data_IF_032562664696
#
_entry.id   IF_032562664696
#
_cell.length_a   1.000
_cell.length_b   1.000
_cell.length_c   1.000
_cell.angle_alpha   90.00
_cell.angle_beta   90.00
_cell.angle_gamma   90.00
#
_symmetry.space_group_name_H-M   'P 1'
#
loop_
_entity.id
_entity.type
_entity.pdbx_description
1 polymer ?
#
# COMPACT_ATOMS: atom_id res chain seq x y z
N UNK A 1 -2.35 -16.41 -6.22
CA UNK A 1 -1.72 -14.91 -6.45
C UNK A 1 -3.00 -14.61 -7.21
N UNK A 2 -3.17 -13.15 -6.49
CA UNK A 2 -4.49 -12.44 -6.90
C UNK A 2 -3.91 -10.69 -7.44
N UNK A 3 -5.11 -10.57 -8.90
CA UNK A 3 -4.69 -9.40 -9.88
C UNK A 3 -4.84 -8.12 -9.03
N UNK A 4 -4.20 -7.38 -9.33
CA UNK A 4 -4.03 -5.92 -8.82
C UNK A 4 -3.75 -4.90 -9.85
N UNK A 5 -4.29 -4.18 -9.20
CA UNK A 5 -3.28 -2.72 -10.59
C UNK A 5 -2.60 -1.73 -9.44
N UNK A 6 -1.54 -1.09 -10.37
CA UNK A 6 -0.87 -0.15 -10.03
C UNK A 6 -0.84 1.48 -11.15
N UNK A 7 -1.41 2.37 -10.99
CA UNK A 7 -1.67 3.40 -11.76
C UNK A 7 -0.26 4.71 -11.40
N UNK A 8 0.42 4.81 -12.75
CA UNK A 8 1.86 5.71 -12.50
C UNK A 8 1.94 6.59 -13.70
N UNK A 9 2.56 7.42 -13.75
CA UNK A 9 3.30 8.48 -14.71
C UNK A 9 4.13 7.94 -15.27
N UNK A 10 4.79 7.18 -14.60
CA UNK A 10 6.10 6.37 -15.25
C UNK A 10 6.27 4.83 -15.76
N UNK A 11 6.72 4.92 -16.58
CA UNK A 11 7.31 3.60 -17.34
C UNK A 11 8.39 3.18 -16.53
N UNK A 12 8.15 1.53 -16.06
CA UNK A 12 9.53 1.14 -15.34
C UNK A 12 9.62 -0.71 -15.78
N UNK A 13 10.83 -1.47 -15.63
CA UNK A 13 10.17 -3.10 -15.55
C UNK A 13 10.58 -3.22 -14.60
N UNK A 14 10.63 -3.27 -13.59
CA UNK A 14 10.56 -3.77 -12.18
C UNK A 14 10.00 -2.41 -10.94
N UNK A 15 9.67 -2.98 -9.84
CA UNK A 15 9.28 -2.14 -8.75
C UNK A 15 10.33 -1.17 -8.31
N UNK A 16 10.95 -0.23 -7.35
CA UNK A 16 11.59 -0.07 -6.77
C UNK A 16 11.17 0.55 -5.26
N UNK A 17 11.73 -0.08 -4.43
CA UNK A 17 11.09 1.00 -2.69
C UNK A 17 11.13 2.15 -2.59
N UNK A 18 12.32 2.28 -3.26
CA UNK A 18 12.68 3.96 -3.12
C UNK A 18 11.75 4.71 -3.70
N UNK A 19 11.12 4.78 -4.72
CA UNK A 19 9.99 5.08 -5.57
C UNK A 19 8.97 5.36 -5.07
N UNK A 20 8.40 4.73 -3.35
CA UNK A 20 7.40 4.47 -2.83
C UNK A 20 6.76 6.06 -1.99
N UNK A 21 7.38 6.93 -1.84
CA UNK A 21 7.41 8.24 -1.58
C UNK A 21 7.23 9.06 -2.88
N UNK A 22 7.03 8.80 -3.95
CA UNK A 22 7.27 10.40 -5.06
C UNK A 22 5.69 10.07 -5.87
N UNK A 23 4.54 9.09 -5.13
CA UNK A 23 3.11 9.72 -5.47
C UNK A 23 3.02 10.28 -4.87
N UNK A 24 1.28 10.94 -4.83
CA UNK A 24 0.69 11.77 -4.14
C UNK A 24 0.12 10.77 -2.73
N UNK A 25 0.24 9.37 -2.55
CA UNK A 25 0.59 9.01 -1.17
C UNK A 25 1.29 8.98 -0.02
N UNK A 26 1.22 10.04 0.74
CA UNK A 26 1.89 10.15 1.88
C UNK A 26 2.25 9.54 2.77
N UNK A 27 2.21 8.19 2.48
CA UNK A 27 2.48 7.01 3.13
C UNK A 27 1.04 6.49 4.32
N UNK A 28 -0.10 7.62 4.15
CA UNK A 28 -1.07 7.62 4.87
C UNK A 28 -1.54 6.69 5.22
N UNK A 29 -1.47 5.28 4.49
CA UNK A 29 -1.83 3.73 5.12
C UNK A 29 -0.56 2.62 5.25
N UNK A 30 0.44 3.31 5.18
CA UNK A 30 1.73 2.66 5.43
C UNK A 30 2.30 2.77 4.28
N UNK A 31 4.09 2.74 4.47
CA UNK A 31 5.12 2.65 3.41
C UNK A 31 4.72 1.27 2.79
N UNK A 32 4.43 1.49 1.57
CA UNK A 32 4.89 -0.04 0.17
C UNK A 32 4.26 0.40 -0.74
N UNK A 33 4.41 -0.39 -1.75
CA UNK A 33 3.48 -0.66 -2.67
C UNK A 33 2.66 -0.37 -3.22
N UNK A 34 1.47 0.70 -3.22
CA UNK A 34 -0.19 0.71 -3.87
C UNK A 34 -0.54 0.12 -4.67
N UNK A 35 -1.51 -0.78 -4.76
CA UNK A 35 -2.17 -1.23 -5.53
C UNK A 35 -3.70 -1.47 -5.00
N UNK A 36 -4.13 -1.76 -6.09
CA UNK A 36 -5.52 -1.12 -5.88
C UNK A 36 -6.62 -2.78 -6.85
N UNK A 37 -7.58 -3.08 -6.21
CA UNK A 37 -8.62 -4.23 -6.94
C UNK A 37 -9.14 -3.82 -8.17
N UNK A 38 -9.44 -2.28 -8.59
CA UNK A 38 -10.15 -1.59 -9.15
C UNK A 38 -9.40 -0.63 -10.11
N UNK A 39 -9.32 -1.36 -11.56
CA UNK A 39 -8.23 -0.73 -13.04
C UNK A 39 -9.08 1.49 -13.17
N UNK A 40 -9.80 1.10 -12.61
CA UNK A 40 -10.11 2.91 -12.81
C UNK A 40 -9.85 3.51 -11.87
N UNK A 41 -9.92 3.24 -10.54
CA UNK A 41 -8.65 3.75 -9.91
C UNK A 41 -7.36 4.03 -9.89
N UNK A 42 -7.14 2.50 -10.18
CA UNK A 42 -5.31 2.95 -10.71
C UNK A 42 -5.50 3.96 -12.01
N UNK A 43 -6.04 3.92 -12.65
CA UNK A 43 -5.77 5.17 -13.54
C UNK A 43 -6.05 6.35 -13.09
N UNK A 44 -6.72 6.44 -12.27
CA UNK A 44 -6.87 7.97 -11.36
C UNK A 44 -5.73 8.14 -10.89
N UNK A 45 -5.22 7.05 -10.01
CA UNK A 45 -3.72 7.44 -9.60
C UNK A 45 -2.93 7.68 -9.94
N UNK A 46 -2.98 7.24 -11.83
CA UNK A 46 -1.57 7.71 -12.58
C UNK A 46 -1.09 9.16 -12.91
N UNK A 47 -2.50 9.67 -12.41
CA UNK A 47 -1.77 11.07 -12.69
C UNK A 47 -1.26 11.76 -10.86
N UNK A 48 -0.10 11.82 -12.03
CA UNK A 48 0.74 12.77 -9.75
C UNK A 48 0.57 14.27 -10.34
N UNK A 49 0.35 14.70 -9.14
CA UNK A 49 0.54 16.29 -8.99
C UNK A 49 1.50 16.85 -9.29
N UNK A 50 2.45 15.84 -8.52
CA UNK A 50 3.79 16.45 -8.31
C UNK A 50 4.61 16.64 -9.73
N UNK A 51 4.36 16.26 -10.30
CA UNK A 51 4.63 16.11 -11.92
C UNK A 51 3.56 16.26 -13.23
N UNK A 52 3.16 17.39 -12.79
CA UNK A 52 2.15 17.92 -13.63
C UNK A 52 2.95 17.90 -15.12
N UNK A 53 4.09 18.03 -15.37
CA UNK A 53 4.45 17.79 -16.98
C UNK A 53 4.40 16.63 -17.59
N UNK A 54 4.46 15.33 -16.47
CA UNK A 54 4.04 14.07 -17.24
C UNK A 54 2.30 13.78 -17.71
N UNK A 55 2.56 13.56 -18.95
CA UNK A 55 1.04 13.34 -20.18
C UNK A 55 0.61 12.03 -20.15
N UNK A 56 2.09 11.14 -19.80
CA UNK A 56 1.73 9.79 -20.17
C UNK A 56 1.12 9.29 -18.94
N UNK A 57 0.35 8.37 -19.07
CA UNK A 57 -0.38 7.48 -17.75
C UNK A 57 -0.18 6.24 -18.51
N UNK A 58 -0.24 5.45 -17.12
CA UNK A 58 0.30 3.93 -17.81
C UNK A 58 -0.54 3.63 -15.89
N UNK A 59 -1.03 2.11 -16.48
CA UNK A 59 -1.80 0.94 -15.65
C UNK A 59 -1.00 -0.40 -15.36
N UNK A 60 -0.35 -0.86 -14.58
CA UNK A 60 0.13 -2.09 -14.47
C UNK A 60 -0.07 -2.99 -13.71
N UNK A 61 -1.43 -3.99 -14.79
CA UNK A 61 -1.81 -5.65 -13.85
C UNK A 61 -0.41 -6.01 -13.55
N UNK A 62 -0.77 -6.27 -12.25
CA UNK A 62 -0.07 -7.25 -11.33
C UNK A 62 -0.79 -8.39 -10.94
N UNK A 63 0.27 -9.01 -10.29
CA UNK A 63 -0.22 -10.37 -9.77
C UNK A 63 0.68 -10.70 -8.22
N UNK A 64 -0.06 -10.35 -7.27
CA UNK A 64 0.99 -10.24 -5.72
C UNK A 64 0.09 -11.97 -4.96
N UNK A 65 1.00 -11.91 -4.16
CA UNK A 65 0.17 -13.40 -3.20
C UNK A 65 -1.13 -13.47 -2.32
N UNK A 66 -1.66 -14.47 -2.25
CA UNK A 66 -3.05 -14.27 -1.67
C UNK A 66 -2.76 -13.69 -0.34
N UNK A 67 -4.09 -13.03 -0.22
CA UNK A 67 -4.43 -12.97 1.24
C UNK A 67 -5.00 -13.77 2.00
N UNK A 68 -4.42 -13.54 3.18
CA UNK A 68 -4.41 -15.05 3.95
C UNK A 68 -4.79 -13.93 5.32
N UNK A 69 -6.09 -14.89 6.50
CA UNK A 69 -5.84 -13.86 7.72
C UNK A 69 -5.03 -13.41 8.59
N UNK A 70 -3.77 -13.85 8.46
CA UNK A 70 -2.52 -13.68 9.16
C UNK A 70 -1.52 -13.20 8.14
N UNK A 71 -1.53 -12.57 7.07
CA UNK A 71 -0.50 -12.56 6.27
C UNK A 71 -0.40 -10.56 6.45
N UNK A 72 -1.53 -9.99 6.86
CA UNK A 72 -2.00 -8.08 7.03
C UNK A 72 -2.30 -7.72 7.69
N UNK A 73 -2.81 -6.67 7.92
CA UNK A 73 -2.95 -5.74 8.57
C UNK A 73 -4.33 -4.96 8.13
N UNK A 74 -5.36 -5.01 8.63
CA UNK A 74 -6.68 -4.03 7.72
C UNK A 74 -6.57 -2.87 8.71
N UNK A 75 -6.92 -1.84 8.25
CA UNK A 75 -6.40 -0.38 8.53
C UNK A 75 -7.98 -0.26 10.00
N UNK A 76 -8.76 -0.82 9.60
CA UNK A 76 -10.17 -0.37 10.61
C UNK A 76 -11.01 -2.03 11.11
N UNK A 77 -9.49 -2.99 11.32
CA UNK A 77 -10.19 -4.26 11.73
C UNK A 77 -9.20 -4.63 13.03
N UNK A 78 -10.15 -5.68 13.70
CA UNK A 78 -9.03 -5.92 14.86
C UNK A 78 -7.68 -6.82 13.98
N UNK A 79 -6.71 -6.73 14.98
CA UNK A 79 -5.25 -7.13 14.75
C UNK A 79 -5.37 -8.94 14.83
N UNK A 80 -5.25 -9.90 13.83
CA UNK A 80 -5.52 -11.30 14.12
C UNK A 80 -4.37 -11.57 15.14
N UNK A 81 -4.92 -12.56 16.05
CA UNK A 81 -4.00 -12.52 17.24
C UNK A 81 -2.43 -13.31 16.59
N UNK A 82 -2.19 -14.19 15.63
CA UNK A 82 -1.08 -14.48 15.52
C UNK A 82 0.08 -13.41 14.92
N UNK A 83 -0.73 -12.47 14.43
CA UNK A 83 -0.09 -11.42 13.89
C UNK A 83 0.53 -10.70 15.30
N UNK A 84 -0.52 -10.25 16.84
CA UNK A 84 -0.18 -9.79 17.97
C UNK A 84 1.28 -10.54 18.20
N UNK A 85 1.06 -11.59 18.60
CA UNK A 85 2.10 -12.77 18.62
C UNK A 85 3.28 -12.37 18.45
N UNK A 86 3.08 -12.87 17.09
CA UNK A 86 4.53 -12.38 16.40
C UNK A 86 5.30 -11.41 16.64
N UNK A 87 4.28 -9.98 16.46
CA UNK A 87 5.31 -8.92 16.46
C UNK A 87 5.59 -9.09 18.18
N UNK A 88 4.47 -9.00 19.34
CA UNK A 88 5.03 -9.29 21.02
C UNK A 88 6.37 -9.78 20.65
N UNK A 89 6.40 -11.44 20.27
CA UNK A 89 8.05 -11.77 20.30
C UNK A 89 9.24 -11.61 19.62
N UNK A 90 8.62 -10.81 18.84
CA UNK A 90 9.71 -10.12 17.96
C UNK A 90 10.28 -8.60 18.59
N UNK A 91 9.15 -8.03 19.24
CA UNK A 91 9.50 -6.81 19.85
C UNK A 91 9.79 -7.08 21.22
N UNK A 92 9.67 -8.54 22.15
CA UNK A 92 10.14 -8.91 23.33
C UNK A 92 9.44 -7.99 24.61
N UNK A 93 8.32 -7.43 24.18
CA UNK A 93 7.53 -7.11 25.01
C UNK A 93 5.59 -7.04 24.78
N UNK A 94 4.63 -6.82 25.63
CA UNK A 94 3.48 -6.92 25.69
C UNK A 94 2.92 -5.27 25.06
N UNK A 95 2.32 -5.77 24.12
CA UNK A 95 1.59 -4.17 23.18
C UNK A 95 0.44 -3.98 24.52
N UNK A 96 -0.04 -2.52 24.54
CA UNK A 96 -1.05 -2.19 24.78
C UNK A 96 -2.73 -2.73 24.29
N UNK A 97 -3.42 -3.27 24.88
CA UNK A 97 -4.79 -3.67 24.30
C UNK A 97 -5.46 -2.91 23.45
N UNK A 98 -5.32 -2.07 23.73
CA UNK A 98 -6.42 -0.46 22.70
C UNK A 98 -5.59 -0.29 21.41
N UNK A 99 -4.05 -0.56 21.32
CA UNK A 99 -3.29 -0.53 19.71
C UNK A 99 -3.61 -2.15 19.26
N UNK A 100 -4.40 -2.85 19.83
CA UNK A 100 -4.65 -4.34 18.84
C UNK A 100 -5.94 -4.05 17.95
N UNK A 101 -7.48 -3.70 18.69
CA UNK A 101 -8.19 -3.04 18.45
C UNK A 101 -8.60 -2.95 16.66
N UNK A 102 -7.22 -1.96 16.09
CA UNK A 102 -7.23 -1.95 14.29
C UNK A 102 -5.95 -1.98 14.15
N UNK A 103 -5.92 -2.21 12.79
CA UNK A 103 -4.57 -2.60 12.24
C UNK A 103 -3.89 -1.15 12.18
N UNK A 104 -4.79 -0.27 11.27
CA UNK A 104 -3.92 1.15 11.54
C UNK A 104 -3.04 1.81 12.81
N UNK A 105 -3.36 1.90 14.34
CA UNK A 105 -2.93 2.24 15.27
C UNK A 105 -2.06 1.24 15.52
N UNK A 106 -2.40 -0.14 15.69
CA UNK A 106 -1.66 -1.27 16.02
C UNK A 106 0.14 -0.70 14.53
N UNK A 107 -0.33 -0.85 13.64
CA UNK A 107 0.96 -0.50 12.94
C UNK A 107 1.75 0.87 13.65
N UNK A 108 1.09 1.91 13.45
CA UNK A 108 1.78 3.15 13.64
C UNK A 108 2.14 3.26 15.24
N UNK A 109 1.63 2.59 16.19
CA UNK A 109 2.50 2.13 17.56
C UNK A 109 3.91 1.47 17.35
N UNK A 110 3.69 0.34 16.85
CA UNK A 110 4.93 -0.44 16.81
C UNK A 110 5.98 0.21 15.65
N UNK A 111 5.43 1.04 14.84
CA UNK A 111 6.48 2.01 14.00
C UNK A 111 7.37 2.97 15.23
N UNK A 112 6.04 3.46 15.69
CA UNK A 112 6.69 4.49 16.59
C UNK A 112 8.19 4.26 17.86
N UNK A 113 7.58 2.80 18.45
CA UNK A 113 8.56 1.88 19.01
C UNK A 113 9.76 1.92 18.81
N UNK A 114 9.47 1.58 17.42
CA UNK A 114 10.63 0.91 16.64
C UNK A 114 11.97 2.08 16.36
N UNK A 115 11.49 3.67 16.05
CA UNK A 115 12.27 4.97 16.01
C UNK A 115 12.20 5.35 17.63
N UNK A 116 12.10 4.95 18.98
CA UNK A 116 12.04 5.17 19.62
C UNK A 116 11.58 6.30 20.35
N UNK A 117 10.64 5.86 19.66
CA UNK A 117 9.36 7.36 20.24
C UNK A 117 8.44 6.55 21.22
N UNK A 118 7.98 7.06 22.09
CA UNK A 118 7.04 6.86 23.13
C UNK A 118 5.38 7.31 22.66
N UNK A 119 4.86 6.13 22.16
CA UNK A 119 3.71 5.94 21.34
C UNK A 119 2.45 6.48 22.64
N UNK A 120 1.79 7.25 22.90
CA UNK A 120 0.56 7.25 23.54
C UNK A 120 -0.35 7.16 22.00
N UNK A 121 -1.69 6.66 22.57
CA UNK A 121 -3.09 6.85 21.80
C UNK A 121 -3.50 8.18 21.19
N UNK A 122 -2.87 8.77 21.39
CA UNK A 122 -3.38 10.28 21.22
C UNK A 122 -2.45 10.57 20.38
N UNK A 123 -1.45 10.27 20.10
CA UNK A 123 0.12 10.69 19.17
C UNK A 123 -0.25 9.42 17.80
N UNK A 124 -0.83 8.65 18.04
CA UNK A 124 -1.12 7.55 16.65
C UNK A 124 -2.57 8.33 16.12
N UNK A 125 -3.15 9.71 16.29
CA UNK A 125 -3.82 10.18 15.39
C UNK A 125 -3.36 11.37 14.46
N UNK A 126 -1.88 11.72 14.71
CA UNK A 126 -1.36 12.84 14.28
C UNK A 126 -0.60 12.18 13.33
N UNK A 127 0.16 13.25 12.54
CA UNK A 127 0.71 13.40 11.29
C UNK A 127 1.36 12.24 10.98
N UNK A 128 1.23 11.69 9.60
CA UNK A 128 2.04 10.35 9.32
C UNK A 128 3.47 10.71 9.67
N UNK A 129 4.71 10.12 10.47
CA UNK A 129 5.66 9.88 10.53
C UNK A 129 6.52 9.11 9.66
N UNK A 130 7.18 9.49 8.45
CA UNK A 130 7.91 8.61 7.05
C UNK A 130 8.97 7.26 8.03
N UNK A 131 9.52 7.61 8.65
CA UNK A 131 10.67 6.77 9.59
C UNK A 131 10.07 5.75 9.95
N UNK A 132 8.75 6.08 10.79
CA UNK A 132 8.09 5.65 11.95
C UNK A 132 7.73 4.15 10.68
N UNK A 133 6.83 4.74 9.91
CA UNK A 133 6.21 3.73 8.72
C UNK A 133 7.26 3.29 7.99
N UNK A 134 8.23 3.80 7.52
CA UNK A 134 9.25 2.48 7.29
C UNK A 134 9.79 1.75 7.98
N UNK A 135 10.09 1.67 9.18
CA UNK A 135 10.70 1.02 10.48
C UNK A 135 9.67 -0.20 10.61
N UNK A 136 8.54 0.38 10.57
CA UNK A 136 7.53 -1.09 10.47
C UNK A 136 7.21 -1.67 9.37
N UNK A 137 7.07 -0.94 8.09
CA UNK A 137 7.00 -2.07 7.11
C UNK A 137 8.05 -2.99 7.35
N UNK A 138 8.93 -2.25 7.20
CA UNK A 138 10.32 -3.51 7.48
C UNK A 138 10.30 -4.42 8.17
N UNK A 139 9.99 -4.08 9.57
CA UNK A 139 9.56 -5.30 10.61
C UNK A 139 8.56 -5.96 10.15
N UNK A 140 7.39 -5.63 9.77
CA UNK A 140 5.82 -6.67 9.58
C UNK A 140 6.48 -7.15 8.73
N UNK A 141 7.54 -6.86 7.81
CA UNK A 141 7.96 -7.96 6.32
C UNK A 141 8.45 -9.12 7.23
N UNK A 142 9.39 -8.48 7.75
CA UNK A 142 9.96 -9.83 8.15
C UNK A 142 9.80 -10.63 8.96
N UNK A 143 8.38 -10.74 10.11
CA UNK A 143 7.44 -10.95 10.66
C UNK A 143 6.36 -11.72 9.83
N UNK A 144 6.93 -11.48 8.33
CA UNK A 144 5.85 -12.05 7.20
C UNK A 144 4.27 -12.09 7.01
N UNK A 145 4.60 -10.61 7.40
CA UNK A 145 3.31 -9.99 7.03
C UNK A 145 3.64 -9.32 5.25
N UNK A 146 2.44 -9.42 4.43
CA UNK A 146 2.56 -9.22 2.90
C UNK A 146 1.89 -7.65 2.75
N UNK A 147 0.81 -6.94 3.88
CA UNK A 147 0.14 -6.28 3.09
C UNK A 147 -0.53 -5.14 4.18
N UNK A 148 -0.35 -3.66 4.50
CA UNK A 148 -1.95 -3.03 4.67
C UNK A 148 -3.12 -3.26 3.65
N UNK A 149 -3.87 -2.97 4.39
CA UNK A 149 -5.23 -3.50 3.44
C UNK A 149 -6.44 -2.41 4.08
N UNK A 150 -7.08 -1.40 3.61
CA UNK A 150 -8.06 -0.80 3.49
C UNK A 150 -9.11 -0.75 2.67
N UNK A 151 -9.99 -0.51 2.58
CA UNK A 151 -11.35 -0.42 1.61
C UNK A 151 -11.27 0.43 0.93
N UNK A 152 -11.54 0.41 -0.69
CA UNK A 152 -11.03 1.66 -1.60
C UNK A 152 -12.53 2.51 -1.41
N UNK A 153 -13.44 2.22 -0.83
CA UNK A 153 -14.64 3.18 -0.40
C UNK A 153 -15.20 3.04 1.44
N UNK A 154 -14.98 4.18 2.28
CA UNK A 154 -14.99 3.76 3.38
C UNK A 154 -16.68 3.74 3.75
N UNK A 155 -17.62 4.34 2.80
CA UNK A 155 -19.08 3.48 2.70
C UNK A 155 -19.47 2.35 2.39
N UNK A 156 -18.56 1.84 2.04
CA UNK A 156 -18.66 -0.03 1.37
C UNK A 156 -17.14 -0.94 2.16
N UNK A 157 -17.09 -0.64 3.62
CA UNK A 157 -16.25 -1.49 3.97
C UNK A 157 -15.20 -2.61 3.46
N UNK A 158 -16.95 -3.80 3.12
CA UNK A 158 -17.01 -4.80 3.11
C UNK A 158 -16.67 -5.33 1.02
N UNK A 159 -16.33 -3.56 0.30
CA UNK A 159 -16.20 -3.64 -0.97
C UNK A 159 -14.79 -4.14 -1.59
N UNK A 160 -14.48 -3.43 -2.50
CA UNK A 160 -12.97 -3.85 -3.31
C UNK A 160 -12.17 -2.98 -2.49
N UNK A 161 -10.57 -3.35 -2.26
CA UNK A 161 -9.63 -3.09 -1.13
C UNK A 161 -8.79 -2.28 -1.71
N UNK A 162 -7.49 -1.99 -1.58
CA UNK A 162 -6.48 -1.04 -1.84
C UNK A 162 -5.85 -2.08 -0.72
N UNK A 163 -4.00 -2.24 -1.66
CA UNK A 163 -2.85 -2.77 -0.63
C UNK A 163 -2.10 -2.03 -0.61
N UNK A 164 -1.11 -1.96 0.28
CA UNK A 164 0.35 -1.44 0.46
C UNK A 164 1.27 -2.96 0.45
N UNK A 165 1.68 -2.76 -0.34
CA UNK A 165 2.70 -4.13 -0.70
C UNK A 165 3.96 -4.13 -0.02
N UNK A 166 4.38 -4.82 1.21
CA UNK A 166 5.42 -4.58 2.15
C UNK A 166 6.61 -5.03 1.65
N UNK A 167 6.56 -6.49 0.62
CA UNK A 167 7.71 -6.92 -0.11
C UNK A 167 7.50 -6.85 -2.03
N UNK A 168 8.24 -5.88 -2.30
CA UNK A 168 8.40 -5.44 -3.79
C UNK A 168 8.35 -6.55 -4.17
N UNK A 169 9.61 -7.35 -3.80
CA UNK A 169 10.13 -8.31 -4.41
C UNK A 169 8.75 -9.72 -5.39
N UNK A 170 7.71 -9.55 -4.34
CA UNK A 170 7.08 -10.40 -4.60
C UNK A 170 5.69 -9.98 -5.87
N UNK A 171 5.58 -8.85 -6.36
CA UNK A 171 5.01 -8.31 -7.37
C UNK A 171 5.24 -8.86 -8.49
N UNK A 172 4.29 -9.18 -9.48
CA UNK A 172 5.14 -9.87 -10.71
C UNK A 172 4.20 -8.82 -11.54
N UNK A 173 4.82 -8.60 -12.26
CA UNK A 173 3.68 -7.47 -13.57
C UNK A 173 3.76 -8.31 -14.68
N UNK A 174 2.32 -8.37 -14.89
CA UNK A 174 1.76 -9.24 -16.13
C UNK A 174 1.44 -8.28 -17.17
N UNK A 175 1.07 -7.60 -17.09
CA UNK A 175 0.51 -6.55 -18.15
C UNK A 175 0.91 -4.73 -17.88
N UNK A 176 1.52 -3.93 -19.11
CA UNK A 176 1.10 -2.85 -18.90
C UNK A 176 0.79 -2.11 -19.86
N UNK A 177 -0.53 -1.15 -19.43
CA UNK A 177 -1.29 -0.12 -20.29
C UNK A 177 -0.80 0.96 -20.50
N UNK A 178 -0.98 1.74 -21.41
CA UNK A 178 -1.01 3.18 -21.82
C UNK A 178 -2.10 3.61 -21.87
N UNK A 179 -3.18 4.65 -21.33
CA UNK A 179 -3.99 5.03 -21.22
C UNK A 179 -4.07 6.48 -21.10
N UNK A 180 -5.57 6.89 -21.60
CA UNK A 180 -5.60 8.37 -21.43
C UNK A 180 -6.83 8.52 -20.18
N UNK A 181 -6.20 10.15 -19.71
CA UNK A 181 -7.26 10.46 -18.59
C UNK A 181 -8.03 12.06 -19.51
N UNK A 182 -8.99 12.46 -18.88
CA UNK A 182 -9.95 13.51 -19.03
C UNK A 182 -9.74 14.59 -18.71
N UNK A 183 -9.84 15.91 -18.49
CA UNK A 183 -9.84 16.88 -18.09
C UNK A 183 -9.99 16.44 -16.43
N UNK A 184 -11.01 15.91 -16.16
CA UNK A 184 -10.76 15.49 -14.54
C UNK A 184 -10.54 14.14 -14.26
N UNK A 185 -8.73 14.34 -14.70
CA UNK A 185 -8.32 12.99 -14.47
C UNK A 185 -9.11 11.66 -14.45
N UNK A 186 -10.37 11.43 -15.17
CA UNK A 186 -11.13 10.10 -15.42
C UNK A 186 -10.60 9.18 -16.29
N UNK A 187 -10.45 7.94 -15.97
CA UNK A 187 -9.70 6.94 -17.18
C UNK A 187 -10.98 7.44 -18.26
N UNK A 188 -10.56 7.04 -19.64
CA UNK A 188 -11.25 7.31 -20.70
C UNK A 188 -11.26 5.84 -21.14
N UNK A 189 -12.59 5.62 -21.53
CA UNK A 189 -13.23 4.02 -21.46
C UNK A 189 -12.46 3.64 -22.92
N UNK A 190 -11.83 2.40 -23.18
CA UNK A 190 -11.35 1.95 -24.12
C UNK A 190 -9.90 2.79 -25.01
N UNK A 191 -9.55 3.56 -24.14
CA UNK A 191 -8.18 4.04 -24.28
C UNK A 191 -7.15 3.49 -24.31
N UNK A 192 -7.37 2.30 -23.76
CA UNK A 192 -6.39 1.45 -23.01
C UNK A 192 -5.47 0.90 -24.61
N UNK A 193 -3.76 1.14 -24.77
CA UNK A 193 -2.73 0.52 -25.88
C UNK A 193 -1.57 -0.40 -25.01
N UNK A 194 -1.86 -1.70 -25.02
CA UNK A 194 -0.49 -2.32 -24.12
C UNK A 194 0.38 -2.10 -24.42
N UNK A 195 1.54 -1.85 -23.40
CA UNK A 195 2.74 -1.37 -23.80
C UNK A 195 3.69 -2.89 -23.63
N UNK A 196 4.42 -3.92 -24.87
CA UNK A 196 5.16 -4.96 -24.87
C UNK A 196 5.77 -4.82 -23.67
N UNK A 197 6.57 -5.42 -22.77
CA UNK A 197 6.97 -6.11 -21.80
C UNK A 197 8.70 -5.88 -22.11
N UNK A 198 9.05 -5.72 -23.33
CA UNK A 198 10.21 -6.02 -23.40
C UNK A 198 10.57 -4.99 -24.26
N UNK A 199 9.75 -4.13 -24.72
CA UNK A 199 10.18 -2.84 -25.07
C UNK A 199 10.63 -1.48 -24.79
N UNK A 200 11.32 -1.67 -23.32
CA UNK A 200 12.19 -0.89 -22.63
C UNK A 200 13.13 -1.43 -21.99
#
# INVERSE_FOLDING_TARGET
METFYHGTSVLFKKFDIAHALEGDGKAKFGFGTYVTEVYTTAALYAHNKKRPECTDYYVYTVEIPDLTDDNHLFSNRPVHPSIIQRTEKALGEQLPDEVKIEGKPFRKYVGNLLVGKKGSIKTLKEKTDIDAEKAASKFFSEIGLEYYVWPQAWSNPNGPTNRAVLNIDKIRIVRIDKVELDKKFKYVEGSKIEVPLDSF
#
